data_IF_048974276838
#
_entry.id   IF_048974276838
#
_cell.length_a   1.000
_cell.length_b   1.000
_cell.length_c   1.000
_cell.angle_alpha   90.00
_cell.angle_beta   90.00
_cell.angle_gamma   90.00
#
_symmetry.space_group_name_H-M   'P 1'
#
loop_
_entity.id
_entity.type
_entity.pdbx_description
1 polymer ?
#
# COMPACT_ATOMS: atom_id res chain seq x y z
N UNK A 1 -7.32 -1.94 -5.14
CA UNK A 1 -7.68 0.32 -4.82
C UNK A 1 -7.41 0.94 -5.67
N UNK A 2 -6.37 0.99 -6.84
CA UNK A 2 -6.20 2.10 -7.86
C UNK A 2 -7.35 2.73 -8.75
N UNK A 3 -7.92 1.15 -8.51
CA UNK A 3 -9.21 1.74 -9.99
C UNK A 3 -10.70 2.45 -9.45
N UNK A 4 -10.59 2.61 -8.14
CA UNK A 4 -11.63 3.52 -7.03
C UNK A 4 -11.24 5.42 -7.52
N UNK A 5 -12.39 5.88 -8.06
CA UNK A 5 -12.52 6.90 -7.93
C UNK A 5 -12.01 8.22 -7.20
N UNK A 6 -13.10 7.96 -6.08
CA UNK A 6 -12.40 8.86 -4.83
C UNK A 6 -11.69 8.53 -4.54
N UNK A 7 -10.64 9.77 -3.78
CA UNK A 7 -9.62 8.94 -3.01
C UNK A 7 -9.99 8.51 -1.89
N UNK A 8 -9.37 7.21 -1.36
CA UNK A 8 -9.81 6.52 -0.34
C UNK A 8 -8.98 6.96 1.04
N UNK A 9 -9.52 7.45 2.26
CA UNK A 9 -8.62 7.58 3.13
C UNK A 9 -7.64 6.61 3.77
N UNK A 10 -6.48 7.21 4.25
CA UNK A 10 -5.56 6.50 4.74
C UNK A 10 -6.04 5.53 5.54
N UNK A 11 -6.29 5.88 6.29
CA UNK A 11 -6.70 5.31 7.58
C UNK A 11 -7.73 3.87 7.45
N UNK A 12 -8.60 4.93 6.50
CA UNK A 12 -9.06 3.24 5.83
C UNK A 12 -8.46 2.32 5.35
N UNK A 13 -7.92 2.58 4.27
CA UNK A 13 -6.73 1.81 3.42
C UNK A 13 -5.89 0.92 4.56
N UNK A 14 -5.08 1.30 5.68
CA UNK A 14 -4.43 0.93 7.18
C UNK A 14 -5.76 -0.06 7.21
N UNK A 15 -6.62 0.01 7.66
CA UNK A 15 -7.66 -0.63 8.98
C UNK A 15 -7.67 -1.66 7.43
N UNK A 16 -8.37 -1.84 6.35
CA UNK A 16 -8.55 -3.12 5.20
C UNK A 16 -7.00 -4.15 5.07
N UNK A 17 -6.40 -3.24 4.68
CA UNK A 17 -4.64 -4.06 4.59
C UNK A 17 -4.56 -5.14 6.04
N UNK A 18 -4.89 -4.10 7.38
CA UNK A 18 -4.21 -4.84 8.21
C UNK A 18 -5.16 -5.95 8.70
N UNK A 19 -6.62 -5.97 8.60
CA UNK A 19 -7.42 -6.75 8.33
C UNK A 19 -7.07 -7.97 7.42
N UNK A 20 -6.64 -7.91 6.04
CA UNK A 20 -6.40 -8.62 5.34
C UNK A 20 -4.78 -9.63 5.69
N UNK A 21 -4.29 -8.81 6.33
CA UNK A 21 -2.37 -9.54 7.02
C UNK A 21 -3.11 -10.46 7.72
N UNK A 22 -4.11 -10.73 8.63
CA UNK A 22 -4.42 -11.15 9.92
C UNK A 22 -5.14 -12.25 8.62
N UNK A 23 -5.32 -12.80 7.40
CA UNK A 23 -6.05 -14.02 6.55
C UNK A 23 -4.65 -14.92 6.53
N UNK A 24 -3.83 -14.45 6.46
CA UNK A 24 -2.32 -15.33 6.41
C UNK A 24 -2.13 -15.48 4.61
N UNK A 25 -1.94 -14.38 3.96
CA UNK A 25 -1.92 -14.80 2.54
C UNK A 25 -0.47 -15.45 2.36
N UNK A 26 0.05 -15.40 1.11
CA UNK A 26 1.31 -15.97 1.06
C UNK A 26 2.37 -14.45 0.53
N UNK A 27 1.17 -13.80 -0.39
CA UNK A 27 1.76 -11.92 -0.53
C UNK A 27 0.35 -11.31 -1.00
N UNK A 28 0.73 -10.43 -0.28
CA UNK A 28 -0.03 -9.03 -0.19
C UNK A 28 0.20 -7.85 -1.51
N UNK A 29 -0.38 -7.63 -2.32
CA UNK A 29 -0.56 -6.32 -2.93
C UNK A 29 -0.71 -4.98 -2.22
N UNK A 30 0.21 -4.79 -1.30
CA UNK A 30 -0.82 -3.26 -0.53
C UNK A 30 -0.13 -1.77 -1.30
N UNK A 31 0.25 -1.53 -1.96
CA UNK A 31 0.41 -0.45 -3.14
C UNK A 31 1.74 -0.11 -3.88
N UNK A 32 1.20 1.01 -4.40
CA UNK A 32 2.34 1.63 -5.85
C UNK A 32 3.75 2.53 -5.37
N UNK A 33 4.42 2.77 -5.55
CA UNK A 33 5.35 4.25 -5.47
C UNK A 33 5.53 4.39 -7.14
N UNK A 34 4.60 5.36 -6.80
CA UNK A 34 4.00 5.87 -8.44
C UNK A 34 3.56 7.32 -8.42
N UNK A 35 4.15 8.35 -9.86
CA UNK A 35 3.58 9.65 -9.56
C UNK A 35 2.22 9.61 -8.67
N UNK A 36 2.04 10.55 -7.77
CA UNK A 36 1.19 10.62 -7.59
C UNK A 36 0.06 11.53 -8.01
N UNK A 37 0.54 12.28 -9.06
CA UNK A 37 -0.27 13.28 -9.99
C UNK A 37 -0.56 12.06 -11.18
N UNK A 38 0.28 11.03 -11.70
CA UNK A 38 -0.27 9.73 -12.32
C UNK A 38 -1.69 9.31 -11.69
N UNK A 39 -1.29 8.83 -10.80
CA UNK A 39 -2.33 7.84 -9.66
C UNK A 39 -2.34 8.44 -8.47
N UNK A 40 -3.61 9.47 -8.27
CA UNK A 40 -3.75 10.03 -7.25
C UNK A 40 -4.39 9.39 -5.79
N UNK A 41 -4.80 8.00 -6.22
CA UNK A 41 -4.96 7.00 -5.42
C UNK A 41 -3.86 6.76 -4.16
N UNK A 42 -2.75 6.43 -5.01
CA UNK A 42 -1.76 5.94 -4.27
C UNK A 42 -0.75 6.56 -3.62
N UNK A 43 -1.21 8.24 -3.84
CA UNK A 43 -0.41 9.11 -2.81
C UNK A 43 0.55 9.00 -1.71
N UNK A 44 0.03 7.94 -0.80
CA UNK A 44 0.05 8.47 0.46
C UNK A 44 0.22 7.06 1.28
N UNK A 45 1.08 5.63 -0.18
CA UNK A 45 1.43 4.28 -0.08
C UNK A 45 2.13 4.28 0.79
N UNK A 46 3.54 5.12 1.11
CA UNK A 46 4.56 5.15 2.28
C UNK A 46 3.53 5.57 3.54
N UNK A 47 3.16 6.16 4.13
CA UNK A 47 2.11 6.25 5.04
C UNK A 47 1.52 5.52 5.38
N UNK A 48 0.73 4.41 4.50
CA UNK A 48 0.08 3.09 4.67
C UNK A 48 0.86 1.74 5.39
N UNK A 49 2.10 2.17 4.84
CA UNK A 49 3.58 1.24 5.05
C UNK A 49 3.84 1.34 6.61
N UNK A 50 3.79 2.69 6.67
CA UNK A 50 3.88 2.97 8.11
C UNK A 50 3.21 2.64 9.49
N UNK A 51 2.32 2.43 8.82
CA UNK A 51 0.97 2.11 9.95
C UNK A 51 0.26 0.89 9.88
N UNK A 52 1.49 0.26 8.90
CA UNK A 52 1.09 -1.43 9.42
C UNK A 52 1.57 -2.13 10.42
N UNK A 53 0.98 -3.06 10.94
CA UNK A 53 1.47 -3.58 11.80
C UNK A 53 1.96 -5.32 11.41
N UNK A 54 3.25 -5.60 11.00
CA UNK A 54 3.97 -6.59 10.87
C UNK A 54 4.17 -7.42 11.60
N UNK A 55 4.50 -7.78 13.15
CA UNK A 55 4.79 -8.40 13.92
C UNK A 55 4.39 -10.00 13.82
N UNK A 56 2.92 -9.81 14.02
CA UNK A 56 2.23 -11.31 13.89
C UNK A 56 1.66 -11.78 12.12
N UNK A 57 2.45 -11.95 11.43
CA UNK A 57 2.54 -12.12 10.15
C UNK A 57 3.39 -12.80 9.13
N UNK A 58 3.37 -13.60 8.76
CA UNK A 58 4.33 -14.37 7.66
C UNK A 58 4.07 -13.69 5.89
N UNK A 59 3.00 -12.72 6.03
CA UNK A 59 2.25 -12.12 4.89
C UNK A 59 3.40 -11.45 4.12
N UNK A 60 4.08 -11.40 2.95
CA UNK A 60 4.86 -10.58 2.36
C UNK A 60 4.06 -9.70 1.91
N UNK A 61 5.23 -8.06 1.85
CA UNK A 61 4.64 -7.36 1.14
C UNK A 61 4.97 -6.92 -0.15
N UNK A 62 3.93 -6.69 -1.42
CA UNK A 62 4.19 -6.55 -2.20
C UNK A 62 4.03 -5.07 -2.77
N UNK A 63 4.83 -4.77 -3.77
CA UNK A 63 4.78 -2.73 -4.15
C UNK A 63 4.99 -2.92 -5.40
N UNK A 64 4.43 -2.30 -5.98
CA UNK A 64 5.04 -1.86 -7.67
C UNK A 64 5.68 -0.62 -7.67
N UNK A 65 6.72 -0.75 -8.16
CA UNK A 65 7.96 1.17 -8.48
C UNK A 65 7.79 0.75 -9.55
N UNK A 66 7.10 1.75 -10.80
CA UNK A 66 7.52 2.10 -12.26
C UNK A 66 8.75 2.45 -12.64
N UNK A 67 9.49 3.36 -11.85
CA UNK A 67 10.55 4.01 -11.97
C UNK A 67 11.72 4.45 -11.08
N UNK A 68 12.95 5.03 -10.82
CA UNK A 68 14.29 4.95 -10.08
C UNK A 68 13.58 5.87 -8.87
N UNK A 69 12.29 6.60 -9.56
CA UNK A 69 12.26 8.01 -8.49
C UNK A 69 11.20 7.34 -7.30
N UNK A 70 10.09 6.24 -7.78
CA UNK A 70 9.37 5.81 -6.80
C UNK A 70 10.64 4.84 -5.72
N UNK A 71 11.21 4.24 -6.44
CA UNK A 71 12.08 3.38 -5.92
C UNK A 71 13.05 4.04 -4.64
N UNK A 72 13.08 5.26 -4.97
CA UNK A 72 13.76 6.41 -3.85
C UNK A 72 12.84 7.15 -2.61
N UNK A 73 11.66 6.62 -3.11
CA UNK A 73 10.52 7.07 -2.17
C UNK A 73 9.80 6.23 -1.39
N UNK A 74 10.08 5.31 -1.31
CA UNK A 74 10.47 4.09 -0.76
C UNK A 74 10.38 3.85 0.26
#
# INVERSE_FOLDING_TARGET
MQGVKSFIPTEIKVEYLQFLLGVGFHTLDFGNFVSPRAVPQMRDTAKVLDQLDLSDTKTELLAIVANLRGASST
#
